data_IF_009238909035
#
_entry.id   IF_009238909035
#
_cell.length_a   1.000
_cell.length_b   1.000
_cell.length_c   1.000
_cell.angle_alpha   90.00
_cell.angle_beta   90.00
_cell.angle_gamma   90.00
#
_symmetry.space_group_name_H-M   'P 1'
#
loop_
_entity.id
_entity.type
_entity.pdbx_description
1 polymer ?
#
# COMPACT_ATOMS: atom_id res chain seq x y z
N UNK A 1 45.16 12.26 0.23
CA UNK A 1 44.11 11.65 -0.85
C UNK A 1 43.39 11.05 0.51
N UNK A 2 42.12 11.99 1.14
CA UNK A 2 41.15 10.56 1.65
C UNK A 2 39.95 10.42 1.12
N UNK A 3 39.37 9.05 1.32
CA UNK A 3 38.27 8.65 0.87
C UNK A 3 37.36 9.31 1.82
N UNK A 4 36.42 10.10 1.47
CA UNK A 4 35.32 9.46 2.02
C UNK A 4 34.43 8.49 2.13
N UNK A 5 34.37 7.89 3.66
CA UNK A 5 33.63 7.20 4.02
C UNK A 5 31.94 7.22 3.21
N UNK A 6 31.25 6.84 2.35
CA UNK A 6 29.96 7.37 2.48
C UNK A 6 29.08 7.07 3.32
N UNK A 7 28.72 8.02 4.08
CA UNK A 7 27.71 8.12 5.12
C UNK A 7 26.30 6.37 4.89
N UNK A 8 26.38 5.46 5.55
CA UNK A 8 25.35 4.89 6.03
C UNK A 8 23.92 5.00 6.23
N UNK A 9 23.20 5.17 5.37
CA UNK A 9 21.47 5.61 5.72
C UNK A 9 21.05 4.70 6.66
N UNK A 10 20.76 4.68 7.55
CA UNK A 10 20.05 3.57 8.46
C UNK A 10 18.61 3.72 7.43
N UNK A 11 18.56 2.25 6.85
CA UNK A 11 17.49 1.93 6.66
C UNK A 11 15.89 1.79 7.16
N UNK A 12 16.07 1.85 8.51
CA UNK A 12 14.90 2.65 9.13
C UNK A 12 14.49 3.64 9.17
N UNK A 13 15.29 5.16 7.93
CA UNK A 13 14.33 6.00 8.13
C UNK A 13 13.82 5.83 6.63
N UNK A 14 12.65 5.29 6.87
CA UNK A 14 11.41 5.12 6.29
C UNK A 14 10.40 6.42 5.98
N UNK A 15 10.34 7.56 6.90
CA UNK A 15 9.80 8.58 7.20
C UNK A 15 11.04 9.88 7.24
N UNK A 16 11.14 10.89 6.84
CA UNK A 16 11.57 12.16 7.32
C UNK A 16 10.93 12.70 7.81
N UNK A 17 11.24 13.93 8.66
CA UNK A 17 10.48 14.70 9.21
C UNK A 17 9.14 15.37 8.65
N UNK A 18 8.86 15.14 6.71
CA UNK A 18 7.85 15.67 5.97
C UNK A 18 7.13 14.91 5.78
N UNK A 19 7.47 13.57 6.04
CA UNK A 19 6.30 12.26 5.78
C UNK A 19 6.99 11.01 5.08
N UNK A 20 6.11 10.49 4.64
CA UNK A 20 7.20 8.74 3.57
C UNK A 20 7.07 9.56 2.24
N UNK A 21 8.18 8.98 1.53
CA UNK A 21 8.75 9.32 -0.09
C UNK A 21 7.99 8.75 -1.12
N UNK A 22 7.33 9.30 -2.16
CA UNK A 22 7.01 8.81 -3.10
C UNK A 22 7.63 7.65 -4.11
N UNK A 23 7.25 6.87 -4.36
CA UNK A 23 7.46 5.72 -5.68
C UNK A 23 8.52 5.93 -6.63
N UNK A 24 9.33 5.54 -7.40
CA UNK A 24 10.14 5.36 -8.30
C UNK A 24 9.73 4.43 -9.11
N UNK A 25 8.70 3.09 -8.62
CA UNK A 25 8.70 2.28 -9.35
C UNK A 25 6.88 3.17 -10.10
N UNK A 26 6.63 2.97 -11.62
CA UNK A 26 5.41 3.84 -11.60
C UNK A 26 4.99 2.87 -13.18
N UNK A 27 5.83 1.89 -13.49
CA UNK A 27 5.61 1.27 -14.75
C UNK A 27 4.36 0.16 -14.21
N UNK A 28 3.26 0.44 -15.75
CA UNK A 28 1.97 -0.38 -15.35
C UNK A 28 1.97 -1.73 -15.84
N UNK A 29 1.30 -2.13 -15.92
CA UNK A 29 0.70 -3.60 -16.39
C UNK A 29 -0.10 -3.55 -17.48
N UNK A 30 -0.06 -4.15 -18.36
CA UNK A 30 -1.08 -3.30 -19.74
C UNK A 30 -0.83 -4.17 -21.07
N UNK A 31 -1.86 -4.87 -21.42
CA UNK A 31 -1.78 -5.64 -22.20
C UNK A 31 -1.35 -5.12 -23.42
N UNK A 32 -1.44 -3.95 -24.01
CA UNK A 32 -0.52 -3.25 -24.88
C UNK A 32 1.20 -2.53 -24.67
N UNK A 33 1.60 -3.41 -23.18
CA UNK A 33 2.79 -3.12 -23.04
C UNK A 33 3.65 -4.31 -23.39
N UNK A 34 4.88 -4.24 -24.29
CA UNK A 34 5.36 -5.32 -24.29
C UNK A 34 6.39 -5.75 -23.30
N UNK A 35 6.55 -5.12 -22.29
CA UNK A 35 7.66 -5.54 -21.15
C UNK A 35 6.66 -5.85 -19.78
N UNK A 36 5.25 -4.97 -19.20
CA UNK A 36 4.81 -5.65 -18.35
C UNK A 36 3.12 -6.03 -18.84
N UNK A 37 3.34 -7.51 -19.31
CA UNK A 37 2.22 -7.92 -20.07
C UNK A 37 1.23 -8.83 -18.76
N UNK A 38 0.23 -8.65 -18.64
CA UNK A 38 -0.54 -9.45 -17.75
C UNK A 38 -0.50 -10.97 -18.38
N UNK A 39 0.51 -11.64 -17.24
CA UNK A 39 0.48 -13.22 -17.08
C UNK A 39 0.15 -13.96 -16.08
N UNK A 40 -0.32 -15.20 -15.91
CA UNK A 40 -0.93 -16.09 -14.74
C UNK A 40 0.24 -16.28 -14.25
N UNK A 41 0.89 -16.19 -12.63
CA UNK A 41 1.42 -16.29 -11.71
C UNK A 41 2.94 -15.77 -12.02
N UNK A 42 3.01 -14.44 -12.72
CA UNK A 42 4.47 -14.05 -13.06
C UNK A 42 4.37 -13.09 -11.75
N UNK A 43 3.50 -12.67 -11.00
CA UNK A 43 3.77 -12.01 -9.76
C UNK A 43 3.12 -12.49 -8.55
N UNK A 44 4.09 -12.37 -7.31
CA UNK A 44 3.55 -11.72 -6.44
C UNK A 44 2.78 -10.80 -5.68
N UNK A 45 1.87 -10.06 -4.88
CA UNK A 45 1.57 -9.13 -4.15
C UNK A 45 1.96 -9.72 -3.14
N UNK A 46 3.08 -8.78 -2.62
CA UNK A 46 3.78 -8.49 -1.00
C UNK A 46 2.67 -8.04 -0.16
N UNK A 47 2.00 -8.48 0.24
CA UNK A 47 1.70 -8.27 1.65
C UNK A 47 1.93 -8.07 3.09
N UNK A 48 2.00 -6.68 3.53
CA UNK A 48 3.00 -6.65 4.65
C UNK A 48 2.34 -7.33 6.30
N UNK A 49 1.52 -8.79 6.08
CA UNK A 49 1.16 -8.99 6.85
C UNK A 49 0.60 -10.42 7.39
N UNK A 50 1.11 -11.26 8.24
CA UNK A 50 0.31 -12.16 9.44
C UNK A 50 0.60 -11.65 10.98
N UNK A 51 0.05 -11.74 11.30
CA UNK A 51 0.09 -11.48 12.99
C UNK A 51 -1.03 -12.04 13.35
N UNK A 52 -0.89 -13.71 13.38
CA UNK A 52 -2.23 -14.33 13.83
C UNK A 52 -1.90 -14.13 15.24
N UNK A 53 -2.33 -13.34 16.00
CA UNK A 53 -2.86 -13.77 17.88
C UNK A 53 -4.52 -14.12 17.83
N UNK A 54 -4.63 -15.26 17.79
CA UNK A 54 -5.68 -15.89 18.27
C UNK A 54 -7.88 -15.34 18.24
N UNK A 55 -7.43 -14.09 17.49
CA UNK A 55 -8.88 -13.06 17.82
C UNK A 55 -8.62 -11.89 16.59
N UNK A 56 -9.15 -12.36 15.12
CA UNK A 56 -9.18 -11.18 14.50
C UNK A 56 -7.85 -11.26 13.60
N UNK A 57 -7.79 -10.75 12.41
CA UNK A 57 -6.94 -10.87 11.68
C UNK A 57 -6.80 -9.09 11.32
N UNK A 58 -5.46 -8.57 12.46
CA UNK A 58 -4.58 -7.28 12.39
C UNK A 58 -4.12 -6.81 11.25
N UNK A 59 -4.76 -6.20 10.24
CA UNK A 59 -3.52 -5.76 8.70
C UNK A 59 -2.93 -4.50 9.62
N UNK A 60 -1.67 -4.30 9.59
CA UNK A 60 -0.97 -3.32 9.78
C UNK A 60 -0.11 -2.05 8.49
N UNK A 61 0.13 -2.54 7.24
CA UNK A 61 -0.18 -2.04 6.23
C UNK A 61 -1.01 -1.90 5.81
N UNK A 62 -1.56 0.06 5.61
CA UNK A 62 -2.21 0.23 4.65
C UNK A 62 -2.48 0.17 3.43
N UNK A 63 -1.35 0.42 2.74
CA UNK A 63 -1.02 0.45 1.23
C UNK A 63 -1.27 -0.80 0.92
N UNK A 64 -0.45 -2.05 1.32
CA UNK A 64 -0.69 -3.32 1.00
C UNK A 64 -1.90 -3.77 0.82
N UNK A 65 -3.07 -3.62 2.04
CA UNK A 65 -3.96 -3.69 2.35
C UNK A 65 -4.83 -3.90 1.49
N UNK A 66 -4.80 -2.84 0.79
CA UNK A 66 -5.87 -2.37 -0.82
C UNK A 66 -5.42 -2.98 -1.79
N UNK A 67 -4.00 -3.42 -1.90
CA UNK A 67 -4.21 -4.35 -3.07
C UNK A 67 -4.71 -5.92 -2.68
N UNK A 68 -4.61 -6.75 -1.44
CA UNK A 68 -5.12 -7.76 -0.85
C UNK A 68 -6.93 -7.47 -1.16
N UNK A 69 -7.38 -6.22 -0.87
CA UNK A 69 -8.97 -6.23 -0.90
C UNK A 69 -9.44 -6.30 -2.67
N UNK A 70 -8.51 -5.55 -3.03
CA UNK A 70 -8.84 -5.43 -4.62
C UNK A 70 -8.60 -7.06 -5.21
N UNK A 71 -7.54 -7.57 -5.02
CA UNK A 71 -7.21 -8.82 -5.31
C UNK A 71 -8.53 -9.52 -4.60
N UNK A 72 -8.75 -9.67 -3.77
CA UNK A 72 -10.43 -10.70 -2.94
C UNK A 72 -11.22 -10.12 -4.18
N UNK A 73 -11.75 -8.96 -3.92
CA UNK A 73 -12.51 -8.81 -4.71
C UNK A 73 -13.12 -8.81 -6.15
N UNK A 74 -11.57 -8.82 -7.34
CA UNK A 74 -12.11 -9.44 -8.36
C UNK A 74 -11.50 -10.80 -8.78
N UNK A 75 -11.42 -11.77 -7.87
CA UNK A 75 -11.03 -13.11 -7.94
C UNK A 75 -9.77 -13.34 -8.66
N UNK A 76 -8.90 -12.61 -8.24
CA UNK A 76 -7.57 -12.81 -8.52
C UNK A 76 -6.50 -14.03 -7.77
N UNK A 77 -7.12 -14.53 -7.46
CA UNK A 77 -6.22 -15.22 -6.40
C UNK A 77 -5.30 -16.24 -6.94
N UNK A 78 -6.03 -17.18 -7.98
CA UNK A 78 -5.36 -17.69 -8.72
C UNK A 78 -4.37 -17.59 -9.72
N UNK A 79 -4.54 -15.78 -10.07
CA UNK A 79 -3.66 -15.41 -11.08
C UNK A 79 -2.89 -14.65 -10.41
N UNK A 80 -2.96 -14.61 -9.47
CA UNK A 80 -1.62 -13.26 -8.56
C UNK A 80 -1.15 -14.07 -7.28
N UNK A 81 -0.64 -14.90 -7.31
CA UNK A 81 0.43 -14.92 -5.90
C UNK A 81 0.48 -13.95 -4.78
N UNK A 82 0.59 -14.19 -3.53
CA UNK A 82 0.54 -13.59 -2.55
C UNK A 82 1.57 -14.08 -1.77
N UNK A 83 2.85 -13.06 -1.49
CA UNK A 83 3.58 -13.41 -0.13
C UNK A 83 3.53 -12.45 0.85
N UNK A 84 3.74 -13.24 2.25
CA UNK A 84 3.12 -12.29 3.41
C UNK A 84 4.52 -12.55 4.20
N UNK A 85 5.54 -11.14 4.70
CA UNK A 85 6.30 -10.81 5.14
C UNK A 85 5.89 -11.25 7.01
N UNK A 86 6.76 -11.39 7.76
CA UNK A 86 6.99 -10.96 9.14
C UNK A 86 6.40 -9.72 9.76
N UNK A 87 5.47 -9.82 10.62
CA UNK A 87 4.81 -8.78 11.35
C UNK A 87 5.81 -7.59 11.96
N UNK A 88 7.30 -8.37 12.37
CA UNK A 88 8.45 -7.64 12.84
C UNK A 88 9.48 -7.15 11.72
N UNK A 89 9.16 -5.68 12.00
CA UNK A 89 10.27 -4.92 11.62
C UNK A 89 11.83 -5.07 12.22
N UNK A 90 12.52 -5.69 11.47
CA UNK A 90 14.15 -5.56 12.26
C UNK A 90 15.04 -4.82 11.44
N UNK A 91 16.67 -4.82 11.79
CA UNK A 91 17.24 -4.60 11.32
C UNK A 91 17.52 -4.52 9.63
N UNK A 92 16.97 -5.64 9.37
CA UNK A 92 17.62 -6.17 7.83
C UNK A 92 16.04 -5.81 6.77
N UNK A 93 14.82 -4.97 7.20
CA UNK A 93 13.78 -4.96 7.14
C UNK A 93 12.58 -6.01 7.39
N UNK A 94 11.60 -5.87 6.48
CA UNK A 94 10.52 -7.18 6.10
C UNK A 94 11.08 -8.15 5.81
N UNK A 95 11.30 -9.47 6.81
CA UNK A 95 11.43 -10.52 6.13
C UNK A 95 10.69 -11.70 6.33
N UNK A 96 11.10 -12.51 4.76
CA UNK A 96 9.68 -13.25 4.58
C UNK A 96 10.33 -15.37 5.28
N UNK A 97 9.55 -14.74 6.41
CA UNK A 97 9.71 -15.81 7.91
C UNK A 97 8.83 -16.63 6.83
N UNK A 98 9.07 -18.02 7.46
CA UNK A 98 8.04 -19.55 6.94
C UNK A 98 7.01 -19.20 7.73
N UNK A 99 5.43 -19.91 7.63
CA UNK A 99 4.62 -20.39 8.70
C UNK A 99 5.29 -21.15 9.78
N UNK A 100 5.97 -21.84 9.78
CA UNK A 100 6.57 -21.83 11.47
C UNK A 100 7.51 -21.11 12.13
N UNK A 101 7.94 -20.33 11.58
CA UNK A 101 8.96 -19.65 12.07
C UNK A 101 8.00 -18.33 12.26
N UNK A 102 6.76 -17.60 11.92
CA UNK A 102 5.67 -16.85 12.42
C UNK A 102 4.42 -17.39 11.82
N UNK A 103 3.87 -18.21 12.35
CA UNK A 103 1.91 -18.28 12.13
C UNK A 103 1.52 -17.45 11.20
N UNK A 104 1.12 -17.56 9.71
CA UNK A 104 0.66 -16.55 8.47
C UNK A 104 1.39 -16.29 7.98
N UNK A 105 2.69 -15.78 8.30
CA UNK A 105 3.55 -15.74 6.69
C UNK A 105 3.19 -16.57 6.28
N UNK A 106 3.46 -16.17 4.50
CA UNK A 106 3.57 -17.10 3.52
C UNK A 106 5.10 -16.45 2.90
N UNK A 107 5.68 -16.98 2.59
CA UNK A 107 7.49 -16.98 1.95
C UNK A 107 7.32 -16.14 0.37
N UNK A 108 8.45 -15.67 0.16
CA UNK A 108 8.46 -15.67 -1.55
C UNK A 108 8.90 -16.61 -2.10
N UNK A 109 7.86 -17.00 -2.84
CA UNK A 109 8.00 -18.56 -3.80
C UNK A 109 8.35 -17.70 -5.24
N UNK A 110 8.39 -17.21 -5.81
CA UNK A 110 9.04 -16.82 -7.30
C UNK A 110 9.88 -16.02 -7.32
N UNK A 111 10.64 -15.55 -5.98
CA UNK A 111 12.66 -14.61 -6.12
C UNK A 111 12.87 -15.26 -5.15
N UNK A 112 12.65 -16.41 -4.12
CA UNK A 112 13.24 -17.15 -3.56
C UNK A 112 13.87 -15.86 -1.73
N UNK A 113 13.15 -14.55 -2.06
CA UNK A 113 13.95 -13.53 -1.13
C UNK A 113 13.83 -14.13 0.11
N UNK A 114 14.90 -13.29 1.21
CA UNK A 114 14.85 -13.77 2.64
C UNK A 114 14.13 -12.08 2.78
N UNK A 115 13.97 -11.07 2.16
CA UNK A 115 13.62 -9.96 2.81
C UNK A 115 13.47 -9.27 1.89
N UNK A 116 12.17 -7.78 1.67
CA UNK A 116 11.82 -6.98 0.54
C UNK A 116 12.70 -6.58 -0.49
N UNK A 117 13.62 -6.11 0.74
CA UNK A 117 14.78 -5.27 0.17
C UNK A 117 15.78 -5.86 -0.92
N UNK A 118 15.80 -7.12 -0.81
CA UNK A 118 16.19 -8.02 -1.75
C UNK A 118 15.99 -7.84 -3.47
N UNK A 119 14.42 -8.00 -3.35
CA UNK A 119 13.35 -7.68 -4.28
C UNK A 119 13.80 -5.99 -5.25
N UNK A 120 13.54 -5.28 -4.23
CA UNK A 120 13.79 -4.05 -4.69
C UNK A 120 15.29 -3.73 -5.42
N UNK A 121 16.21 -3.84 -4.54
CA UNK A 121 17.80 -3.94 -5.19
C UNK A 121 17.94 -5.16 -6.60
N UNK A 122 17.51 -5.90 -6.53
CA UNK A 122 17.30 -6.59 -7.68
C UNK A 122 16.46 -6.08 -8.80
N UNK A 123 15.68 -4.94 -8.66
CA UNK A 123 14.73 -4.38 -9.83
C UNK A 123 15.21 -3.04 -9.78
N UNK A 124 15.90 -2.55 -8.90
CA UNK A 124 16.64 -1.11 -9.16
C UNK A 124 17.41 -0.91 -7.57
N UNK A 125 18.76 -1.04 -7.88
CA UNK A 125 19.64 -0.99 -6.79
C UNK A 125 19.83 0.83 -6.44
N UNK A 126 19.09 1.73 -7.07
CA UNK A 126 18.82 2.64 -6.41
C UNK A 126 17.07 3.12 -5.96
N UNK A 127 16.82 2.41 -5.73
CA UNK A 127 14.94 2.27 -5.31
C UNK A 127 14.57 3.24 -4.26
N UNK A 128 13.25 3.89 -3.99
CA UNK A 128 12.47 4.67 -3.41
C UNK A 128 10.96 4.47 -3.90
N UNK A 129 9.84 4.22 -3.07
CA UNK A 129 8.50 3.60 -3.28
C UNK A 129 7.11 4.22 -3.23
N UNK A 130 6.15 3.24 -4.01
CA UNK A 130 4.38 3.60 -3.89
C UNK A 130 4.21 3.93 -5.43
N UNK A 131 3.08 2.80 -6.11
CA UNK A 131 1.67 2.85 -6.41
C UNK A 131 1.10 1.64 -6.90
N UNK A 132 0.72 1.06 -6.21
CA UNK A 132 0.18 -0.68 -6.81
C UNK A 132 -1.47 -0.66 -7.10
N UNK A 133 -2.19 -0.33 -6.56
CA UNK A 133 -3.62 -0.01 -6.48
C UNK A 133 -4.08 0.12 -7.75
N UNK A 134 -3.94 1.02 -8.68
CA UNK A 134 -4.69 1.71 -9.80
C UNK A 134 -4.04 0.30 -11.02
N UNK A 135 -2.84 -0.10 -10.84
CA UNK A 135 -2.43 -1.73 -11.85
C UNK A 135 -3.54 -2.48 -12.01
N UNK A 136 -3.83 -2.48 -10.36
CA UNK A 136 -4.68 -3.88 -10.45
C UNK A 136 -6.24 -3.12 -11.04
N UNK A 137 -6.55 -2.32 -11.35
CA UNK A 137 -8.22 -1.85 -11.50
C UNK A 137 -8.42 -2.42 -13.38
N UNK A 138 -7.46 -2.69 -14.02
CA UNK A 138 -8.09 -3.22 -15.27
C UNK A 138 -6.72 -4.38 -16.09
N UNK A 139 -5.57 -3.95 -15.31
CA UNK A 139 -4.10 -4.73 -16.15
C UNK A 139 -5.05 -6.22 -16.25
N UNK A 140 -5.45 -6.85 -15.19
CA UNK A 140 -5.59 -8.14 -15.10
C UNK A 140 -7.21 -8.74 -15.57
N UNK A 141 -8.20 -8.23 -16.46
CA UNK A 141 -9.39 -7.94 -16.78
C UNK A 141 -9.42 -9.30 -17.84
N UNK A 142 -8.65 -9.39 -18.39
CA UNK A 142 -7.90 -10.83 -19.19
C UNK A 142 -8.70 -11.91 -18.12
N UNK A 143 -8.09 -12.00 -16.79
CA UNK A 143 -7.90 -13.26 -16.65
C UNK A 143 -9.04 -13.19 -15.94
N UNK A 144 -9.87 -12.76 -15.11
CA UNK A 144 -10.59 -12.57 -14.19
C UNK A 144 -11.63 -11.97 -14.89
N UNK A 145 -12.62 -12.93 -16.28
CA UNK A 145 -13.36 -12.42 -16.98
C UNK A 145 -15.26 -12.89 -16.39
N UNK A 146 -15.04 -12.71 -15.12
CA UNK A 146 -16.25 -12.72 -14.10
C UNK A 146 -16.36 -10.79 -13.28
N UNK A 147 -14.88 -10.69 -13.07
CA UNK A 147 -14.94 -9.28 -12.87
C UNK A 147 -14.65 -8.22 -13.61
N UNK A 148 -14.51 -8.50 -14.98
CA UNK A 148 -14.16 -8.14 -15.91
C UNK A 148 -14.70 -6.79 -16.47
N UNK A 149 -14.43 -5.57 -16.56
CA UNK A 149 -15.41 -3.73 -16.23
C UNK A 149 -15.40 -3.40 -15.20
N UNK A 150 -15.09 -4.13 -14.23
CA UNK A 150 -15.42 -3.78 -12.78
C UNK A 150 -14.29 -3.15 -12.23
N UNK A 151 -14.25 -1.87 -12.03
CA UNK A 151 -13.25 -0.54 -11.55
C UNK A 151 -13.24 0.16 -10.65
N UNK A 152 -12.80 0.39 -9.90
CA UNK A 152 -13.04 1.55 -8.83
C UNK A 152 -12.28 2.72 -8.90
N UNK A 153 -12.13 3.29 -10.26
CA UNK A 153 -11.76 4.33 -11.00
C UNK A 153 -12.28 4.54 -12.06
N UNK A 154 -13.64 4.92 -12.08
CA UNK A 154 -14.51 5.03 -13.00
C UNK A 154 -14.07 6.61 -13.75
N UNK A 155 -13.92 6.77 -15.07
CA UNK A 155 -13.53 7.81 -16.00
C UNK A 155 -14.25 8.93 -15.58
N UNK A 156 -15.69 9.24 -15.24
CA UNK A 156 -16.30 10.73 -15.32
C UNK A 156 -16.12 10.35 -13.95
N UNK A 157 -15.77 9.96 -12.97
CA UNK A 157 -15.52 10.60 -11.47
C UNK A 157 -13.74 10.77 -10.89
N UNK A 158 -13.00 10.09 -12.21
CA UNK A 158 -11.23 10.65 -12.13
C UNK A 158 -11.12 11.69 -11.21
N UNK A 159 -11.38 12.97 -11.82
CA UNK A 159 -11.52 14.64 -11.12
C UNK A 159 -11.72 14.13 -9.53
N UNK A 160 -12.93 13.65 -8.58
CA UNK A 160 -13.39 13.75 -7.93
C UNK A 160 -12.61 13.03 -6.68
N UNK A 161 -12.47 11.72 -7.31
CA UNK A 161 -11.57 10.57 -6.66
C UNK A 161 -10.55 11.14 -6.61
N UNK A 162 -9.57 11.83 -7.75
CA UNK A 162 -8.10 12.26 -7.55
C UNK A 162 -8.19 13.44 -6.15
N UNK A 163 -9.00 14.21 -6.25
CA UNK A 163 -8.93 15.46 -5.44
C UNK A 163 -9.09 14.50 -3.93
N UNK A 164 -10.30 13.48 -3.50
CA UNK A 164 -10.79 13.21 -2.44
C UNK A 164 -8.66 12.27 -2.16
N UNK A 165 -8.29 11.73 -3.04
CA UNK A 165 -7.28 11.14 -2.51
C UNK A 165 -6.17 11.61 -2.26
N UNK A 166 -6.03 12.50 -2.53
CA UNK A 166 -5.30 13.77 -2.71
C UNK A 166 -5.07 14.57 -1.34
N UNK A 167 -6.54 14.70 -0.68
CA UNK A 167 -6.46 15.05 0.74
C UNK A 167 -6.42 14.35 1.95
N UNK A 168 -7.32 12.67 1.56
CA UNK A 168 -7.29 11.65 2.78
C UNK A 168 -5.75 11.27 2.19
N UNK A 169 -4.78 10.97 1.55
CA UNK A 169 -3.91 10.52 1.80
C UNK A 169 -3.06 11.37 2.87
N UNK A 170 -2.39 13.15 2.27
CA UNK A 170 -1.94 13.54 2.94
C UNK A 170 -2.40 14.40 4.50
N UNK A 171 -3.20 14.28 4.70
CA UNK A 171 -3.92 14.71 5.87
C UNK A 171 -4.60 13.57 6.62
N UNK A 172 -4.73 12.34 6.50
CA UNK A 172 -5.36 11.10 7.14
C UNK A 172 -4.50 9.64 7.10
N UNK A 173 -4.10 9.78 6.28
CA UNK A 173 -2.93 8.13 5.84
C UNK A 173 -1.74 8.66 6.36
N UNK A 174 -1.18 9.60 5.79
CA UNK A 174 0.46 10.26 6.46
C UNK A 174 0.08 10.58 7.51
N UNK A 175 -0.89 11.98 7.87
CA UNK A 175 -0.69 12.27 8.95
C UNK A 175 -1.04 11.68 10.72
N UNK A 176 -1.26 10.55 10.42
CA UNK A 176 -1.27 9.43 11.74
C UNK A 176 -0.04 9.27 11.88
N UNK A 177 0.56 9.02 10.92
CA UNK A 177 2.53 8.47 11.49
C UNK A 177 3.22 10.05 11.45
N UNK A 178 2.82 11.01 10.95
CA UNK A 178 3.14 12.47 11.08
C UNK A 178 3.23 12.75 13.06
N UNK A 179 1.66 12.43 13.41
CA UNK A 179 1.11 12.19 14.82
C UNK A 179 2.13 11.62 15.68
N UNK A 180 2.43 9.77 15.11
CA UNK A 180 3.24 9.15 15.69
C UNK A 180 4.56 8.87 15.86
N UNK A 181 4.77 9.96 14.94
CA UNK A 181 6.55 9.69 14.75
C UNK A 181 6.87 11.32 14.97
N UNK A 182 6.28 12.61 15.67
CA UNK A 182 6.55 13.81 16.50
C UNK A 182 7.29 13.39 17.62
N UNK A 183 8.18 14.19 16.91
CA UNK A 183 9.08 14.65 18.36
C UNK A 183 9.52 15.62 19.15
N UNK A 184 7.97 16.72 18.83
CA UNK A 184 7.86 17.83 19.63
C UNK A 184 6.32 18.13 19.65
N UNK A 185 5.76 18.57 20.84
CA UNK A 185 4.51 18.97 21.26
C UNK A 185 3.63 19.59 20.06
N UNK A 186 4.41 20.88 19.33
CA UNK A 186 4.12 21.60 18.56
C UNK A 186 3.65 20.50 16.91
N UNK A 187 4.74 20.07 16.69
CA UNK A 187 4.31 19.14 15.77
C UNK A 187 3.28 18.51 15.94
N UNK A 188 2.96 17.93 16.72
CA UNK A 188 2.36 16.94 17.09
C UNK A 188 0.72 17.59 16.89
N UNK A 189 0.85 18.72 17.97
CA UNK A 189 -0.52 19.57 17.83
C UNK A 189 -0.76 20.16 16.46
N UNK A 190 0.03 20.41 15.38
CA UNK A 190 -0.48 20.72 14.50
C UNK A 190 -1.03 19.84 13.33
N UNK A 191 -0.14 18.56 13.31
CA UNK A 191 -0.80 17.25 12.64
C UNK A 191 -2.04 16.81 12.96
N UNK A 192 -2.37 16.50 14.43
CA UNK A 192 -3.51 16.09 15.03
C UNK A 192 -4.64 17.32 14.81
N UNK A 193 -4.37 18.66 14.60
CA UNK A 193 -5.49 19.21 14.13
C UNK A 193 -5.61 19.33 12.83
N UNK A 194 -5.17 19.13 11.90
CA UNK A 194 -5.00 18.65 10.55
C UNK A 194 -6.10 17.26 10.03
N UNK A 195 -5.40 16.50 11.03
CA UNK A 195 -6.26 14.97 11.08
C UNK A 195 -7.71 14.63 11.24
N UNK A 196 -8.08 15.50 12.35
CA UNK A 196 -9.55 15.28 12.98
C UNK A 196 -9.88 16.63 12.07
N UNK A 197 -9.61 17.77 11.36
CA UNK A 197 -10.28 18.33 10.36
C UNK A 197 -10.37 17.75 9.11
N UNK A 198 -10.07 16.89 8.72
CA UNK A 198 -9.68 15.77 7.76
C UNK A 198 -10.68 14.66 8.25
N UNK A 199 -11.06 14.33 9.29
CA UNK A 199 -12.16 13.36 9.35
C UNK A 199 -13.49 14.20 9.60
N UNK A 200 -13.72 15.05 10.14
CA UNK A 200 -14.91 15.84 10.05
C UNK A 200 -14.97 16.24 8.90
N UNK A 201 -14.02 16.36 7.44
CA UNK A 201 -14.64 16.60 6.44
C UNK A 201 -15.02 14.86 5.70
N UNK A 202 -14.70 13.91 6.32
CA UNK A 202 -14.89 12.54 5.87
C UNK A 202 -16.58 12.36 6.63
N UNK A 203 -16.56 12.72 7.57
CA UNK A 203 -18.10 12.23 8.39
C UNK A 203 -19.24 13.52 7.18
N UNK A 204 -18.76 14.92 7.31
CA UNK A 204 -19.64 15.96 6.59
C UNK A 204 -19.76 15.38 4.90
N UNK A 205 -19.26 14.10 4.38
CA UNK A 205 -19.85 13.78 2.94
C UNK A 205 -20.54 12.28 3.44
N UNK A 206 -20.10 11.44 4.28
CA UNK A 206 -20.45 10.16 4.51
C UNK A 206 -21.75 10.46 5.28
N UNK A 207 -22.28 11.39 5.79
CA UNK A 207 -23.79 11.62 6.58
C UNK A 207 -24.72 12.32 5.41
N UNK A 208 -24.17 12.62 4.29
CA UNK A 208 -25.07 12.60 3.40
C UNK A 208 -25.28 11.81 1.92
N UNK A 209 -23.76 10.88 1.61
CA UNK A 209 -23.54 10.07 1.29
C UNK A 209 -23.34 8.64 1.40
N UNK A 210 -23.64 7.44 0.42
CA UNK A 210 -22.98 6.27 0.97
C UNK A 210 -21.54 6.33 0.96
N UNK A 211 -20.52 6.46 0.23
CA UNK A 211 -19.17 6.37 0.02
C UNK A 211 -19.08 7.99 -0.39
N UNK A 212 -17.51 8.08 0.12
CA UNK A 212 -16.93 9.52 -0.14
C UNK A 212 -16.93 10.27 -1.46
N UNK A 213 -17.25 9.26 -2.59
CA UNK A 213 -17.72 9.90 -4.05
C UNK A 213 -19.42 9.41 -4.57
N UNK A 214 -20.30 10.18 -3.87
CA UNK A 214 -21.00 10.17 -4.12
C UNK A 214 -22.09 8.30 -3.89
N UNK A 215 -22.75 8.32 -4.21
CA UNK A 215 -23.27 6.69 -3.80
C UNK A 215 -22.65 5.70 -4.70
N UNK A 216 -21.16 5.87 -5.17
CA UNK A 216 -20.35 5.00 -5.97
C UNK A 216 -19.37 4.36 -4.65
N UNK A 217 -18.82 3.07 -4.58
CA UNK A 217 -17.67 2.62 -4.34
C UNK A 217 -17.02 2.49 -4.94
N UNK A 218 -15.70 3.31 -3.95
CA UNK A 218 -14.35 4.11 -5.39
C UNK A 218 -12.53 3.67 -4.85
N UNK A 219 -12.01 4.02 -5.63
CA UNK A 219 -10.63 3.45 -4.92
C UNK A 219 -10.46 4.82 -3.60
N UNK A 220 -11.58 6.13 -3.53
CA UNK A 220 -11.27 6.64 -2.43
C UNK A 220 -11.67 6.14 -1.30
N UNK A 221 -12.26 5.09 -0.86
CA UNK A 221 -12.86 4.83 0.27
C UNK A 221 -11.90 3.33 0.22
N UNK A 222 -11.33 2.76 -0.62
CA UNK A 222 -10.37 1.56 -0.66
C UNK A 222 -9.06 2.47 0.06
N UNK A 223 -8.40 3.53 -0.07
CA UNK A 223 -7.61 4.43 0.47
C UNK A 223 -7.81 4.89 1.87
N UNK A 224 -9.09 4.72 2.31
CA UNK A 224 -9.43 5.76 2.89
C UNK A 224 -9.52 4.66 4.63
N UNK A 225 -10.44 3.70 4.35
CA UNK A 225 -11.20 2.29 4.72
C UNK A 225 -9.56 1.64 5.49
N UNK A 226 -8.29 1.51 5.08
CA UNK A 226 -7.42 0.95 5.85
C UNK A 226 -6.97 1.24 7.45
N UNK A 227 -6.82 2.98 7.27
CA UNK A 227 -6.29 3.65 8.23
C UNK A 227 -7.23 4.04 9.07
N UNK A 228 -8.75 4.26 8.89
CA UNK A 228 -10.07 4.18 9.48
C UNK A 228 -10.19 2.91 10.57
N UNK A 229 -9.80 1.87 10.62
CA UNK A 229 -10.17 0.84 11.02
C UNK A 229 -8.69 0.13 12.09
N UNK A 230 -7.85 1.14 11.67
CA UNK A 230 -6.12 0.91 12.75
C UNK A 230 -6.69 1.70 13.84
#
# INVERSE_FOLDING_TARGET
MTTAAKSSSSILNFASKDGEKPSTFRNKISIDDATFKPEKLRLDVIDYLNCIYNLGIVIICTLAHRTVIVRALKGLEEVIGLSVVDPFLGEGGWKFSTPEETPGCIPDTVNNAKYIRELYFKANPDYDGSEIIRIFNDAFDEFVPETKGKTFYPKHLESEIDNIDSWVYDKINNDVYKCGFATTQDAYNNHIGNLFEALDNVEAILSKNEFLVGNTFTEADIRLWPTIIR
#
